data_IF_963000076112
#
_entry.id   IF_963000076112
#
_cell.length_a   1.000
_cell.length_b   1.000
_cell.length_c   1.000
_cell.angle_alpha   90.00
_cell.angle_beta   90.00
_cell.angle_gamma   90.00
#
_symmetry.space_group_name_H-M   'P 1'
#
loop_
_entity.id
_entity.type
_entity.pdbx_description
1 polymer ?
#
# COMPACT_ATOMS: atom_id res chain seq x y z
N UNK A 1 23.49 46.19 -3.84
CA UNK A 1 22.77 45.43 -3.79
C UNK A 1 22.46 44.32 -5.15
N UNK A 2 23.86 44.26 -5.82
CA UNK A 2 23.90 43.59 -7.02
C UNK A 2 24.52 41.92 -6.85
N UNK A 3 25.41 42.04 -5.43
CA UNK A 3 25.76 40.93 -5.47
C UNK A 3 25.28 39.23 -4.96
N UNK A 4 24.11 39.80 -4.29
CA UNK A 4 23.41 38.31 -4.25
C UNK A 4 22.39 37.60 -4.87
N UNK A 5 22.02 38.45 -6.78
CA UNK A 5 21.79 38.18 -7.72
C UNK A 5 22.58 36.72 -8.58
N UNK A 6 23.70 37.75 -8.36
CA UNK A 6 24.65 36.79 -9.34
C UNK A 6 24.88 35.29 -8.75
N UNK A 7 25.22 35.24 -7.33
CA UNK A 7 25.43 33.78 -6.08
C UNK A 7 24.26 32.93 -6.51
N UNK A 8 23.06 33.83 -5.96
CA UNK A 8 21.86 32.43 -6.58
C UNK A 8 22.05 32.24 -8.03
N UNK A 9 22.62 33.00 -9.08
CA UNK A 9 22.15 32.68 -10.47
C UNK A 9 23.10 31.36 -10.70
N UNK A 10 24.68 31.29 -9.97
CA UNK A 10 25.64 30.71 -10.01
C UNK A 10 25.14 29.32 -9.10
N UNK A 11 24.64 28.97 -7.96
CA UNK A 11 24.16 28.35 -7.15
C UNK A 11 22.93 27.28 -7.83
N UNK A 12 21.61 28.23 -8.21
CA UNK A 12 21.25 27.80 -9.23
C UNK A 12 21.38 26.68 -10.37
N UNK A 13 22.54 27.35 -11.28
CA UNK A 13 23.18 26.53 -12.39
C UNK A 13 23.93 25.20 -11.76
N UNK A 14 24.77 25.16 -10.93
CA UNK A 14 25.41 24.52 -9.99
C UNK A 14 24.15 23.07 -9.56
N UNK A 15 22.81 23.72 -8.89
CA UNK A 15 22.44 22.71 -9.31
C UNK A 15 21.47 22.17 -10.04
N UNK A 16 21.41 22.92 -11.09
CA UNK A 16 20.91 22.54 -12.31
C UNK A 16 21.46 21.45 -13.04
N UNK A 17 23.02 21.36 -13.08
CA UNK A 17 23.92 20.79 -13.08
C UNK A 17 23.97 19.39 -12.46
N UNK A 18 24.02 19.26 -11.59
CA UNK A 18 24.30 17.98 -10.25
C UNK A 18 22.56 17.41 -10.30
N UNK A 19 21.20 18.02 -10.90
CA UNK A 19 20.08 17.17 -11.02
C UNK A 19 20.18 16.79 -12.28
N UNK A 20 21.00 17.63 -13.04
CA UNK A 20 20.61 16.96 -14.86
C UNK A 20 21.19 15.45 -14.80
N UNK A 21 22.63 15.15 -13.77
CA UNK A 21 23.28 14.12 -13.76
C UNK A 21 22.61 12.94 -12.78
N UNK A 22 22.22 13.01 -11.85
CA UNK A 22 21.37 12.45 -11.12
C UNK A 22 20.01 11.74 -11.77
N UNK A 23 19.48 12.88 -12.82
CA UNK A 23 18.24 11.92 -13.29
C UNK A 23 19.03 11.36 -14.51
N UNK A 24 20.11 11.67 -15.50
CA UNK A 24 20.44 10.45 -16.10
C UNK A 24 21.00 9.15 -15.71
N UNK A 25 21.57 8.98 -14.40
CA UNK A 25 21.62 7.51 -13.57
C UNK A 25 20.50 7.26 -12.93
N UNK A 26 19.46 8.13 -12.36
CA UNK A 26 17.99 7.78 -11.91
C UNK A 26 17.42 7.17 -13.34
N UNK A 27 17.67 7.48 -14.54
CA UNK A 27 16.51 7.27 -15.48
C UNK A 27 17.14 5.63 -15.98
N UNK A 28 18.41 5.43 -16.22
CA UNK A 28 19.07 3.77 -16.43
C UNK A 28 18.38 2.91 -15.50
N UNK A 29 18.98 3.43 -14.10
CA UNK A 29 18.25 2.20 -13.00
C UNK A 29 16.82 2.03 -12.83
N UNK A 30 15.98 2.92 -12.95
CA UNK A 30 14.44 3.01 -13.37
C UNK A 30 14.19 2.42 -14.77
N UNK A 31 14.95 1.82 -15.60
CA UNK A 31 14.73 1.43 -16.69
C UNK A 31 14.67 -0.02 -16.73
N UNK A 32 15.58 -0.63 -16.09
CA UNK A 32 16.07 -2.01 -14.94
C UNK A 32 15.40 -2.58 -13.89
N UNK A 33 14.75 -1.58 -13.40
CA UNK A 33 13.75 -2.31 -12.52
C UNK A 33 12.24 -2.29 -12.78
N UNK A 34 12.15 -1.14 -13.89
CA UNK A 34 10.64 -1.08 -14.70
C UNK A 34 10.82 -2.63 -15.40
N UNK A 35 11.61 -2.59 -16.16
CA UNK A 35 11.93 -3.89 -17.44
C UNK A 35 11.80 -5.15 -16.30
N UNK A 36 12.36 -5.28 -15.26
CA UNK A 36 12.15 -6.76 -14.64
C UNK A 36 10.99 -6.57 -14.13
N UNK A 37 10.42 -5.68 -13.32
CA UNK A 37 8.85 -5.65 -12.63
C UNK A 37 7.92 -5.83 -13.94
N UNK A 38 8.06 -5.37 -14.91
CA UNK A 38 6.98 -5.65 -16.19
C UNK A 38 7.22 -6.91 -16.79
N UNK A 39 8.32 -7.53 -16.55
CA UNK A 39 9.17 -8.82 -16.98
C UNK A 39 8.31 -10.17 -15.99
N UNK A 40 8.35 -9.79 -14.63
CA UNK A 40 7.50 -10.80 -13.74
C UNK A 40 6.08 -10.24 -13.56
N UNK A 41 5.89 -9.59 -13.47
CA UNK A 41 4.25 -9.01 -13.60
C UNK A 41 3.56 -9.40 -14.68
N UNK A 42 4.33 -9.76 -16.32
CA UNK A 42 3.80 -10.99 -17.22
C UNK A 42 4.28 -11.96 -16.78
N UNK A 43 4.94 -12.67 -16.37
CA UNK A 43 4.77 -14.02 -16.52
C UNK A 43 3.84 -14.60 -15.16
N UNK A 44 3.98 -13.91 -13.92
CA UNK A 44 2.86 -14.13 -12.77
C UNK A 44 1.67 -13.81 -14.05
N UNK A 45 0.81 -12.62 -14.29
CA UNK A 45 -0.24 -12.42 -15.33
C UNK A 45 -0.40 -13.87 -16.08
N UNK A 46 0.14 -14.31 -16.59
CA UNK A 46 -0.20 -15.74 -17.09
C UNK A 46 0.00 -17.14 -16.65
N UNK A 47 0.71 -16.60 -15.51
CA UNK A 47 0.05 -17.82 -14.33
C UNK A 47 -0.90 -17.58 -13.71
N UNK A 48 -1.54 -16.55 -13.17
CA UNK A 48 -2.55 -16.37 -12.85
C UNK A 48 -4.22 -16.47 -13.81
N UNK A 49 -3.72 -16.14 -14.87
CA UNK A 49 -4.44 -16.25 -16.13
C UNK A 49 -4.86 -17.81 -16.29
N UNK A 50 -4.18 -18.38 -16.45
CA UNK A 50 -4.31 -19.98 -16.60
C UNK A 50 -4.51 -20.77 -15.21
N UNK A 51 -4.25 -20.62 -14.47
CA UNK A 51 -4.82 -20.92 -13.43
C UNK A 51 -6.36 -20.29 -13.16
N UNK A 52 -6.45 -18.86 -13.19
CA UNK A 52 -7.90 -18.39 -13.13
C UNK A 52 -8.87 -19.31 -14.35
N UNK A 53 -8.04 -19.30 -15.49
CA UNK A 53 -9.08 -20.27 -16.10
C UNK A 53 -9.39 -21.44 -16.16
N UNK A 54 -8.59 -22.16 -15.42
CA UNK A 54 -8.53 -23.25 -14.84
C UNK A 54 -9.92 -23.49 -13.63
N UNK A 55 -9.92 -22.69 -12.81
CA UNK A 55 -10.70 -22.51 -11.41
C UNK A 55 -11.83 -22.11 -12.46
N UNK A 56 -12.16 -21.53 -13.50
CA UNK A 56 -13.68 -21.07 -14.11
C UNK A 56 -13.96 -22.50 -14.59
N UNK A 57 -13.17 -23.22 -15.19
CA UNK A 57 -13.85 -24.55 -16.01
C UNK A 57 -14.18 -25.46 -14.69
N UNK A 58 -13.13 -25.68 -13.78
CA UNK A 58 -13.94 -26.83 -12.89
C UNK A 58 -14.73 -26.28 -12.18
N UNK A 59 -14.83 -25.07 -11.78
CA UNK A 59 -16.51 -24.52 -11.22
C UNK A 59 -17.53 -24.42 -12.22
N UNK A 60 -17.36 -24.42 -13.43
CA UNK A 60 -18.64 -25.10 -14.60
C UNK A 60 -18.49 -26.20 -14.66
N UNK A 61 -17.68 -27.67 -14.63
CA UNK A 61 -17.80 -28.59 -14.25
C UNK A 61 -18.27 -29.54 -13.38
N UNK A 62 -18.11 -28.25 -11.84
CA UNK A 62 -18.83 -28.37 -10.36
C UNK A 62 -19.99 -28.36 -10.67
N UNK A 63 -20.00 -26.99 -11.51
CA UNK A 63 -21.80 -26.95 -11.76
C UNK A 63 -22.92 -27.90 -12.53
N UNK A 64 -21.87 -28.43 -13.37
CA UNK A 64 -22.86 -29.36 -14.53
C UNK A 64 -22.90 -30.42 -13.51
N UNK A 65 -21.97 -30.99 -12.84
CA UNK A 65 -22.01 -31.90 -12.00
C UNK A 65 -23.45 -32.20 -10.69
N UNK A 66 -23.14 -30.92 -10.23
CA UNK A 66 -24.37 -30.70 -9.21
C UNK A 66 -25.96 -30.49 -10.24
N UNK A 67 -25.86 -30.27 -11.24
CA UNK A 67 -26.69 -29.52 -12.32
C UNK A 67 -27.32 -31.13 -12.45
N UNK A 68 -26.88 -32.55 -12.97
CA UNK A 68 -27.18 -33.36 -13.11
C UNK A 68 -27.42 -34.16 -12.10
N UNK A 69 -26.89 -34.08 -10.81
CA UNK A 69 -27.79 -34.72 -9.35
C UNK A 69 -29.15 -34.17 -9.03
N UNK A 70 -29.11 -32.66 -9.38
CA UNK A 70 -30.48 -31.78 -9.08
C UNK A 70 -31.64 -32.57 -10.12
N UNK A 71 -31.17 -32.90 -11.59
CA UNK A 71 -32.15 -33.31 -12.41
C UNK A 71 -32.28 -31.68 -13.33
N UNK A 72 -31.57 -30.69 -12.84
CA UNK A 72 -32.27 -29.50 -12.92
C UNK A 72 -30.66 -28.63 -13.26
N UNK A 73 -30.15 -28.48 -14.47
CA UNK A 73 -28.57 -27.79 -14.88
C UNK A 73 -28.26 -26.50 -14.79
N UNK A 74 -29.92 -25.63 -14.61
CA UNK A 74 -29.76 -24.44 -14.20
C UNK A 74 -29.50 -24.31 -12.53
N UNK A 75 -29.90 -25.31 -11.54
CA UNK A 75 -29.92 -25.44 -10.55
C UNK A 75 -28.51 -25.36 -9.56
N UNK A 76 -27.29 -26.23 -10.67
CA UNK A 76 -26.56 -26.09 -10.36
C UNK A 76 -25.31 -24.79 -10.16
N UNK A 77 -25.30 -24.54 -11.30
CA UNK A 77 -24.89 -22.80 -11.38
C UNK A 77 -25.42 -21.81 -10.11
N UNK A 78 -26.59 -22.12 -10.25
CA UNK A 78 -27.51 -21.27 -8.88
C UNK A 78 -26.73 -21.73 -7.69
N UNK A 79 -26.27 -23.33 -7.31
CA UNK A 79 -25.87 -23.48 -5.94
C UNK A 79 -24.50 -23.04 -6.14
N UNK A 80 -23.75 -23.18 -7.34
CA UNK A 80 -21.93 -22.50 -7.09
C UNK A 80 -21.92 -21.20 -7.61
N UNK A 81 -22.86 -20.24 -7.97
CA UNK A 81 -22.16 -19.17 -7.77
C UNK A 81 -23.09 -18.47 -6.36
N UNK A 82 -23.87 -18.76 -6.07
CA UNK A 82 -24.25 -18.42 -4.74
C UNK A 82 -23.37 -18.09 -3.31
N UNK A 83 -22.54 -18.43 -3.37
CA UNK A 83 -21.70 -17.98 -2.34
C UNK A 83 -20.89 -17.07 -2.84
N UNK A 84 -20.26 -16.85 -3.75
CA UNK A 84 -19.78 -15.23 -4.62
C UNK A 84 -20.89 -14.36 -4.57
N UNK A 85 -22.39 -14.99 -5.18
CA UNK A 85 -22.81 -13.65 -4.92
C UNK A 85 -22.88 -13.23 -3.33
N UNK A 86 -23.33 -14.39 -2.53
CA UNK A 86 -22.94 -13.61 -0.99
C UNK A 86 -22.14 -12.54 -0.61
N UNK A 87 -20.92 -13.58 -1.29
CA UNK A 87 -19.17 -12.38 -0.85
C UNK A 87 -19.17 -11.22 -1.84
N UNK A 88 -19.82 -11.11 -2.93
CA UNK A 88 -19.91 -9.58 -3.82
C UNK A 88 -21.06 -8.83 -2.79
N UNK A 89 -22.26 -9.14 -2.23
CA UNK A 89 -22.99 -8.86 -1.24
C UNK A 89 -22.28 -7.76 -0.14
N UNK A 90 -21.55 -8.85 0.46
CA UNK A 90 -20.97 -8.50 1.84
C UNK A 90 -19.95 -7.55 1.07
N UNK A 91 -18.97 -7.49 0.35
CA UNK A 91 -18.38 -6.29 -0.29
C UNK A 91 -19.02 -4.97 -0.42
N UNK A 92 -19.93 -4.90 -1.37
CA UNK A 92 -20.95 -3.77 -1.47
C UNK A 92 -21.51 -3.31 -0.28
N UNK A 93 -21.96 -4.14 0.40
CA UNK A 93 -22.72 -3.16 1.87
C UNK A 93 -21.62 -3.16 2.38
N UNK A 94 -20.23 -3.99 2.48
CA UNK A 94 -19.64 -3.31 3.52
C UNK A 94 -18.52 -2.13 2.78
N UNK A 95 -19.24 -0.88 3.29
CA UNK A 95 -19.35 0.11 2.08
C UNK A 95 -17.37 0.17 1.75
N UNK A 96 -16.74 0.31 0.57
CA UNK A 96 -15.36 0.96 0.45
C UNK A 96 -14.76 2.04 1.03
N UNK A 97 -15.94 2.70 1.80
CA UNK A 97 -15.30 4.07 2.83
C UNK A 97 -15.16 3.19 3.72
N UNK A 98 -15.34 2.13 4.89
CA UNK A 98 -15.02 1.21 5.79
C UNK A 98 -13.60 0.66 5.60
N UNK A 99 -13.17 -0.09 4.47
CA UNK A 99 -11.97 -0.76 3.75
C UNK A 99 -10.88 -0.01 3.93
N UNK A 100 -11.30 1.27 2.90
CA UNK A 100 -10.42 2.18 2.40
C UNK A 100 -10.28 3.04 3.40
N UNK A 101 -11.04 3.23 4.99
CA UNK A 101 -10.34 4.64 5.42
C UNK A 101 -9.68 3.46 6.99
N UNK A 102 -9.67 2.19 7.07
CA UNK A 102 -9.15 1.02 7.29
C UNK A 102 -7.44 1.26 7.35
N UNK A 103 -7.24 1.03 5.70
CA UNK A 103 -6.22 0.95 5.31
C UNK A 103 -5.39 2.27 5.31
N UNK A 104 -6.02 3.85 5.57
CA UNK A 104 -5.61 4.63 5.62
C UNK A 104 -5.13 4.54 7.01
N UNK A 105 -5.81 4.61 8.03
CA UNK A 105 -5.85 4.29 9.38
C UNK A 105 -4.23 3.55 9.74
N UNK A 106 -4.32 2.60 8.93
CA UNK A 106 -2.93 1.75 9.33
C UNK A 106 -1.93 2.16 8.64
N UNK A 107 -1.84 2.37 7.32
CA UNK A 107 -0.30 3.16 6.85
C UNK A 107 -0.27 4.61 7.91
N UNK A 108 -1.59 5.78 7.92
CA UNK A 108 -1.00 6.45 8.82
C UNK A 108 -0.48 6.13 10.80
N UNK A 109 -0.89 5.33 10.88
CA UNK A 109 -0.51 4.26 12.20
C UNK A 109 0.82 4.23 11.86
N UNK A 110 1.45 3.42 11.06
CA UNK A 110 2.55 2.97 10.63
C UNK A 110 3.26 4.29 10.41
N UNK A 111 3.28 5.43 9.56
CA UNK A 111 4.44 6.34 9.53
C UNK A 111 4.03 7.24 10.67
N UNK A 112 2.88 7.31 12.05
CA UNK A 112 2.79 8.09 12.84
C UNK A 112 4.05 7.68 13.98
N UNK A 113 4.28 5.95 14.18
CA UNK A 113 5.08 5.58 14.98
C UNK A 113 6.35 5.36 13.90
N UNK A 114 6.59 5.55 12.97
CA UNK A 114 8.06 6.35 12.45
C UNK A 114 8.63 7.44 12.66
N UNK A 115 7.23 8.10 13.09
CA UNK A 115 8.03 9.88 13.31
C UNK A 115 8.03 9.71 15.12
N UNK A 116 9.30 10.12 15.68
CA UNK A 116 9.92 9.83 17.13
C UNK A 116 8.68 11.02 17.55
N UNK A 117 7.92 10.33 18.33
CA UNK A 117 7.03 11.29 19.14
C UNK A 117 7.56 12.26 20.04
N UNK A 118 8.40 13.49 20.03
CA UNK A 118 9.50 14.38 20.29
C UNK A 118 8.51 15.13 21.23
N UNK A 119 7.31 15.01 21.75
CA UNK A 119 6.40 15.66 22.46
C UNK A 119 6.50 14.88 23.90
N UNK A 120 5.78 14.07 23.34
CA UNK A 120 5.73 12.77 25.10
C UNK A 120 7.23 12.93 26.10
N UNK A 121 8.37 12.70 25.29
CA UNK A 121 9.75 12.26 25.85
C UNK A 121 10.44 13.80 26.84
N UNK A 122 9.71 15.00 26.71
CA UNK A 122 10.13 16.06 26.98
C UNK A 122 8.85 16.86 28.14
N UNK A 123 7.80 16.14 28.34
CA UNK A 123 6.92 16.33 29.27
C UNK A 123 7.34 15.40 30.31
N UNK A 124 7.74 14.39 29.85
CA UNK A 124 8.73 13.28 31.31
C UNK A 124 9.64 13.51 31.62
N UNK A 125 10.42 14.03 30.67
CA UNK A 125 12.05 14.59 31.35
C UNK A 125 11.52 15.95 32.49
N UNK A 126 10.85 16.68 31.84
CA UNK A 126 10.52 18.12 32.55
C UNK A 126 9.84 17.40 34.29
N UNK A 127 8.92 17.13 34.29
CA UNK A 127 7.83 16.34 35.29
C UNK A 127 9.08 15.69 36.20
N UNK A 128 9.86 14.47 35.80
CA UNK A 128 11.19 14.28 36.60
C UNK A 128 12.51 15.37 36.91
N UNK A 129 12.29 15.51 36.57
CA UNK A 129 13.21 16.96 37.11
C UNK A 129 12.82 17.85 38.28
N UNK A 130 11.78 18.33 38.11
CA UNK A 130 10.89 18.76 38.51
C UNK A 130 11.12 17.98 40.31
N UNK A 131 10.33 16.47 40.46
CA UNK A 131 10.27 15.80 41.18
C UNK A 131 11.80 15.74 41.96
N UNK A 132 13.04 15.78 41.55
CA UNK A 132 14.21 15.70 41.68
C UNK A 132 14.86 16.63 42.53
N UNK A 133 14.35 17.72 42.08
CA UNK A 133 14.45 19.39 42.60
C UNK A 133 13.57 19.50 44.02
N UNK A 134 12.47 18.83 43.98
CA UNK A 134 11.58 18.79 45.62
C UNK A 134 11.70 18.04 46.06
N UNK A 135 12.53 16.97 45.82
CA UNK A 135 12.94 16.04 46.94
C UNK A 135 14.23 16.21 47.32
N UNK A 136 15.83 17.21 46.71
CA UNK A 136 16.71 17.39 47.65
C UNK A 136 16.50 18.63 48.19
N UNK A 137 15.54 19.35 48.19
CA UNK A 137 15.39 20.95 48.82
C UNK A 137 14.50 19.86 50.49
N UNK A 138 14.15 19.29 50.73
CA UNK A 138 13.51 19.16 51.46
C UNK A 138 13.84 17.55 52.69
N UNK A 139 15.86 17.83 52.31
CA UNK A 139 16.62 16.81 53.35
C UNK A 139 17.36 17.80 53.81
#
# INVERSE_FOLDING_TARGET
MEDVGSRIKQITRELKHYVETRIELSVLNIGDKVSYLIGQSIQQLFGYAILGLGLVFGLTALSIFLGDLLDKEWAGYAIVASPFIVLGLIFVVAKPKSIARKIQQQILAEFLDTLPNQQQDQEQLALKENEKKQTENNG
#
